data_IF_789384225905
#
_entry.id   IF_789384225905
#
_cell.length_a   1.000
_cell.length_b   1.000
_cell.length_c   1.000
_cell.angle_alpha   90.00
_cell.angle_beta   90.00
_cell.angle_gamma   90.00
#
_symmetry.space_group_name_H-M   'P 1'
#
loop_
_entity.id
_entity.type
_entity.pdbx_description
1 polymer ?
#
# COMPACT_ATOMS: atom_id res chain seq x y z
N UNK A 1 -55.67 62.83 20.40
CA UNK A 1 -53.93 62.24 20.73
C UNK A 1 -54.10 60.85 20.47
N UNK A 2 -53.39 60.02 19.38
CA UNK A 2 -53.61 58.77 19.19
C UNK A 2 -52.09 58.23 18.47
N UNK A 3 -51.53 57.45 19.35
CA UNK A 3 -50.91 56.42 18.82
C UNK A 3 -51.10 55.14 19.64
N UNK A 4 -51.32 53.73 19.28
CA UNK A 4 -51.54 52.74 19.43
C UNK A 4 -49.92 51.82 20.10
N UNK A 5 -50.61 50.85 21.19
CA UNK A 5 -49.74 50.15 21.13
C UNK A 5 -49.27 48.45 20.32
N UNK A 6 -48.28 48.68 19.37
CA UNK A 6 -48.46 47.88 18.42
C UNK A 6 -46.87 47.08 18.49
N UNK A 7 -45.76 47.99 19.54
CA UNK A 7 -44.56 47.58 19.25
C UNK A 7 -43.86 46.26 19.95
N UNK A 8 -44.63 46.21 21.10
CA UNK A 8 -44.28 44.52 21.90
C UNK A 8 -44.32 43.29 20.82
N UNK A 9 -44.86 42.90 20.03
CA UNK A 9 -45.27 41.52 19.47
C UNK A 9 -44.06 41.95 18.66
N UNK A 10 -43.53 43.29 18.03
CA UNK A 10 -42.77 42.67 16.84
C UNK A 10 -41.42 42.54 17.53
N UNK A 11 -41.08 43.07 18.43
CA UNK A 11 -39.50 43.33 18.86
C UNK A 11 -39.56 41.39 19.22
N UNK A 12 -40.22 41.18 19.92
CA UNK A 12 -40.15 39.67 20.30
C UNK A 12 -40.52 38.66 19.31
N UNK A 13 -41.22 38.89 18.02
CA UNK A 13 -40.85 38.09 17.32
C UNK A 13 -39.48 37.97 15.68
N UNK A 14 -38.97 39.60 16.34
CA UNK A 14 -37.99 39.97 15.44
C UNK A 14 -36.46 39.33 16.62
N UNK A 15 -36.85 39.47 17.13
CA UNK A 15 -35.48 38.84 18.39
C UNK A 15 -35.51 36.56 18.28
N UNK A 16 -37.18 36.22 18.11
CA UNK A 16 -37.17 34.80 17.75
C UNK A 16 -36.58 34.61 16.35
N UNK A 17 -37.03 34.96 15.44
CA UNK A 17 -36.18 35.19 14.30
C UNK A 17 -35.11 35.22 13.83
N UNK A 18 -34.62 36.20 14.99
CA UNK A 18 -32.76 36.65 14.54
C UNK A 18 -32.05 35.49 14.96
N UNK A 19 -32.69 34.74 16.56
CA UNK A 19 -32.49 33.58 17.35
C UNK A 19 -31.93 32.35 15.88
N UNK A 20 -33.51 32.42 15.60
CA UNK A 20 -33.48 31.08 14.66
C UNK A 20 -32.51 30.92 13.22
N UNK A 21 -32.71 32.00 12.67
CA UNK A 21 -32.01 32.29 11.82
C UNK A 21 -30.17 32.38 11.89
N UNK A 22 -29.83 33.36 13.17
CA UNK A 22 -28.19 33.19 13.64
C UNK A 22 -27.83 32.06 14.16
N UNK A 23 -28.54 31.50 14.66
CA UNK A 23 -28.62 29.95 15.10
C UNK A 23 -28.49 28.49 14.34
N UNK A 24 -28.99 28.56 13.08
CA UNK A 24 -29.28 27.48 12.49
C UNK A 24 -27.85 27.70 11.64
N UNK A 25 -26.90 28.53 11.42
CA UNK A 25 -25.41 28.45 10.78
C UNK A 25 -24.50 27.89 11.81
N UNK A 26 -24.21 28.26 13.35
CA UNK A 26 -23.79 27.81 13.98
C UNK A 26 -24.17 26.41 14.40
N UNK A 27 -25.48 26.24 14.63
CA UNK A 27 -25.71 24.40 14.55
C UNK A 27 -25.14 23.62 13.66
N UNK A 28 -25.81 24.12 12.06
CA UNK A 28 -25.20 23.24 11.02
C UNK A 28 -23.29 22.95 10.89
N UNK A 29 -22.42 24.14 11.56
CA UNK A 29 -20.99 24.26 11.43
C UNK A 29 -20.77 23.39 12.59
N UNK A 30 -21.48 23.22 13.78
CA UNK A 30 -21.42 22.05 14.56
C UNK A 30 -21.17 20.91 14.31
N UNK A 31 -22.30 20.62 13.17
CA UNK A 31 -22.97 19.09 13.08
C UNK A 31 -21.58 18.86 11.66
N UNK A 32 -21.45 19.78 10.61
CA UNK A 32 -20.18 19.72 9.52
C UNK A 32 -19.28 19.24 10.81
N UNK A 33 -18.47 19.65 12.08
CA UNK A 33 -17.19 19.28 12.37
C UNK A 33 -17.69 17.95 13.30
N UNK A 34 -18.92 17.57 13.37
CA UNK A 34 -18.99 16.20 13.80
C UNK A 34 -18.84 15.03 12.70
N UNK A 35 -19.28 15.76 11.60
CA UNK A 35 -19.50 14.84 10.21
C UNK A 35 -18.27 14.57 9.78
N UNK A 36 -16.96 15.93 10.10
CA UNK A 36 -15.85 15.33 9.41
C UNK A 36 -15.14 14.86 10.32
N UNK A 37 -15.21 14.75 11.65
CA UNK A 37 -14.57 13.67 12.48
C UNK A 37 -14.89 12.54 12.35
N UNK A 38 -16.10 11.94 12.16
CA UNK A 38 -16.41 11.05 11.87
C UNK A 38 -16.06 9.83 10.34
N UNK A 39 -16.11 11.04 9.59
CA UNK A 39 -15.93 10.63 8.47
C UNK A 39 -14.09 10.42 8.53
N UNK A 40 -13.25 11.31 8.98
CA UNK A 40 -11.82 11.21 9.28
C UNK A 40 -11.39 9.44 10.00
N UNK A 41 -12.62 9.19 10.85
CA UNK A 41 -12.75 7.81 11.82
C UNK A 41 -12.94 6.56 10.76
N UNK A 42 -14.08 6.79 10.17
CA UNK A 42 -14.12 5.90 8.31
C UNK A 42 -13.16 5.72 8.12
N UNK A 43 -12.62 6.51 6.98
CA UNK A 43 -11.34 6.92 6.23
C UNK A 43 -10.49 6.23 6.37
N UNK A 44 -9.75 6.29 7.73
CA UNK A 44 -8.93 5.66 8.46
C UNK A 44 -8.86 4.24 8.82
N UNK A 45 -10.23 3.84 8.99
CA UNK A 45 -10.44 2.09 8.99
C UNK A 45 -10.37 1.80 8.04
N UNK A 46 -11.14 2.22 6.89
CA UNK A 46 -10.86 1.69 5.03
C UNK A 46 -9.38 1.96 4.99
N UNK A 47 -9.12 2.60 4.71
CA UNK A 47 -7.20 2.48 4.65
C UNK A 47 -6.71 1.63 4.91
N UNK A 48 -6.94 1.44 6.53
CA UNK A 48 -6.28 -0.35 7.12
C UNK A 48 -6.67 -1.17 6.33
N UNK A 49 -7.77 -1.32 6.13
CA UNK A 49 -8.37 -2.88 5.25
C UNK A 49 -8.09 -3.02 4.22
N UNK A 50 -7.70 -1.75 3.59
CA UNK A 50 -7.26 -1.48 1.92
C UNK A 50 -5.64 -1.82 1.99
N UNK A 51 -5.07 -1.72 2.67
CA UNK A 51 -3.59 -1.62 2.84
C UNK A 51 -2.92 -2.72 3.27
N UNK A 52 -3.64 -3.71 4.14
CA UNK A 52 -3.83 -5.38 4.88
C UNK A 52 -3.65 -5.93 3.52
N UNK A 53 -4.59 -5.37 2.76
CA UNK A 53 -5.32 -6.23 1.48
C UNK A 53 -3.61 -6.24 0.70
N UNK A 54 -3.26 -4.99 0.34
CA UNK A 54 -2.28 -4.57 -0.70
C UNK A 54 -1.10 -5.50 0.03
N UNK A 55 -0.62 -5.41 1.49
CA UNK A 55 0.25 -5.97 2.10
C UNK A 55 0.43 -7.43 1.47
N UNK A 56 -0.36 -8.02 1.96
CA UNK A 56 -1.13 -9.37 1.52
C UNK A 56 -0.44 -10.29 0.40
N UNK A 57 -0.92 -9.10 -0.95
CA UNK A 57 -0.65 -9.41 -2.13
C UNK A 57 1.07 -9.19 -2.30
N UNK A 58 1.64 -8.10 -1.68
CA UNK A 58 3.14 -7.98 -1.85
C UNK A 58 3.74 -9.31 -1.43
N UNK A 59 2.77 -9.41 -0.46
CA UNK A 59 3.89 -10.93 0.65
C UNK A 59 3.69 -11.94 -0.14
N UNK A 60 2.79 -12.23 -0.72
CA UNK A 60 2.62 -13.70 -1.82
C UNK A 60 3.17 -13.54 -2.83
N UNK A 61 3.86 -12.29 -3.76
CA UNK A 61 4.70 -11.90 -4.91
C UNK A 61 6.35 -12.14 -4.63
N UNK A 62 6.26 -11.42 -2.81
CA UNK A 62 7.80 -11.46 -2.33
C UNK A 62 8.10 -13.34 -2.28
N UNK A 63 7.05 -14.15 -1.67
CA UNK A 63 7.26 -15.53 -1.90
C UNK A 63 7.77 -16.14 -3.17
N UNK A 64 6.99 -15.83 -4.16
CA UNK A 64 7.21 -16.24 -5.58
C UNK A 64 8.59 -16.04 -6.10
N UNK A 65 9.20 -14.61 -6.30
CA UNK A 65 10.56 -14.32 -6.33
C UNK A 65 11.60 -15.13 -5.55
N UNK A 66 11.61 -15.09 -4.15
CA UNK A 66 12.15 -16.03 -3.44
C UNK A 66 12.09 -17.71 -4.02
N UNK A 67 10.56 -18.01 -4.58
CA UNK A 67 10.83 -19.79 -5.42
C UNK A 67 11.73 -19.63 -6.54
N UNK A 68 11.23 -18.86 -7.21
CA UNK A 68 12.13 -18.53 -8.43
C UNK A 68 13.77 -17.94 -8.63
N UNK A 69 13.97 -17.44 -7.81
CA UNK A 69 15.33 -16.83 -7.23
C UNK A 69 16.23 -18.40 -6.90
N UNK A 70 15.45 -19.25 -6.00
CA UNK A 70 15.89 -20.69 -5.45
C UNK A 70 15.99 -21.88 -6.90
N UNK A 71 15.07 -22.04 -7.79
CA UNK A 71 14.99 -22.82 -8.87
C UNK A 71 16.22 -22.23 -9.80
N UNK A 72 16.53 -20.63 -9.74
CA UNK A 72 17.50 -20.93 -11.07
C UNK A 72 19.40 -20.84 -10.15
N UNK A 73 18.93 -20.41 -8.90
CA UNK A 73 20.45 -20.87 -7.94
C UNK A 73 20.30 -22.76 -8.45
N UNK A 74 19.46 -23.43 -8.49
CA UNK A 74 19.38 -24.75 -8.24
C UNK A 74 19.96 -25.08 -9.97
N UNK A 75 19.48 -24.92 -11.17
CA UNK A 75 19.24 -24.60 -12.53
C UNK A 75 21.02 -24.45 -12.64
N UNK A 76 21.48 -23.40 -11.95
CA UNK A 76 22.74 -22.80 -12.54
C UNK A 76 23.87 -23.84 -11.72
N UNK A 77 23.11 -24.06 -10.53
CA UNK A 77 24.27 -25.31 -10.20
C UNK A 77 24.26 -26.44 -10.51
N UNK A 78 23.15 -26.89 -11.70
CA UNK A 78 23.27 -28.15 -12.76
C UNK A 78 23.81 -28.33 -13.72
N UNK A 79 23.76 -26.97 -14.09
CA UNK A 79 24.61 -26.71 -15.71
C UNK A 79 26.27 -25.91 -15.47
N UNK A 80 26.60 -25.62 -14.30
CA UNK A 80 27.90 -25.09 -14.18
C UNK A 80 28.82 -26.13 -14.95
N UNK A 81 29.15 -27.06 -13.65
CA UNK A 81 30.04 -27.78 -13.87
C UNK A 81 29.90 -29.37 -14.07
N UNK A 82 28.83 -30.06 -13.86
CA UNK A 82 28.48 -30.97 -13.90
C UNK A 82 28.17 -31.74 -15.45
N UNK A 83 27.33 -30.66 -16.30
CA UNK A 83 27.16 -30.99 -17.82
C UNK A 83 28.09 -31.11 -18.56
N UNK A 84 29.35 -30.20 -18.43
CA UNK A 84 30.17 -29.85 -19.75
C UNK A 84 31.41 -30.49 -19.36
N UNK A 85 31.59 -30.90 -17.88
CA UNK A 85 32.56 -32.13 -17.49
C UNK A 85 32.25 -33.55 -18.09
N UNK A 86 31.23 -33.81 -17.12
CA UNK A 86 30.77 -35.56 -18.05
C UNK A 86 30.64 -35.33 -19.62
N UNK A 87 30.07 -34.50 -20.19
CA UNK A 87 30.56 -34.40 -21.57
C UNK A 87 31.67 -34.60 -21.95
N UNK A 88 32.69 -33.95 -21.56
CA UNK A 88 33.79 -33.76 -22.06
C UNK A 88 34.55 -35.29 -21.82
N UNK A 89 34.00 -35.82 -20.64
CA UNK A 89 35.02 -37.17 -20.58
C UNK A 89 34.47 -38.48 -21.24
N UNK A 90 33.05 -38.31 -20.84
CA UNK A 90 32.02 -38.90 -21.94
C UNK A 90 32.43 -39.23 -23.40
N UNK A 91 31.94 -37.98 -24.06
CA UNK A 91 31.41 -37.94 -25.48
C UNK A 91 33.24 -37.99 -26.38
N UNK A 92 34.03 -37.24 -25.86
CA UNK A 92 34.99 -36.60 -25.89
C UNK A 92 36.42 -37.52 -25.47
N UNK A 93 36.25 -38.52 -24.66
CA UNK A 93 37.20 -39.48 -23.88
C UNK A 93 38.39 -38.08 -22.90
N UNK A 94 38.26 -37.37 -22.97
CA UNK A 94 39.39 -36.81 -22.09
C UNK A 94 39.54 -36.63 -20.73
N UNK A 95 40.75 -37.42 -21.05
CA UNK A 95 41.34 -37.64 -19.62
C UNK A 95 42.09 -36.59 -19.25
N UNK A 96 42.32 -36.01 -17.78
CA UNK A 96 42.49 -34.89 -16.84
C UNK A 96 44.39 -35.75 -17.01
N UNK A 97 44.70 -34.34 -18.22
CA UNK A 97 46.35 -34.36 -18.19
C UNK A 97 47.30 -34.61 -16.89
N UNK A 98 47.99 -35.56 -16.69
CA UNK A 98 49.01 -35.68 -15.81
C UNK A 98 50.02 -35.06 -15.85
N UNK A 99 50.97 -34.57 -14.88
CA UNK A 99 51.86 -33.32 -14.45
C UNK A 99 53.04 -33.60 -15.19
N UNK A 100 53.26 -34.71 -16.20
CA UNK A 100 54.48 -35.18 -16.92
C UNK A 100 53.87 -34.34 -18.35
N UNK A 101 52.89 -33.76 -19.10
CA UNK A 101 52.22 -33.84 -20.41
C UNK A 101 52.38 -32.33 -21.06
N UNK A 102 52.89 -31.04 -19.14
CA UNK A 102 52.39 -29.88 -19.70
C UNK A 102 53.64 -29.36 -20.05
N UNK A 103 54.10 -28.83 -21.58
CA UNK A 103 54.63 -28.04 -22.18
C UNK A 103 54.30 -26.34 -21.58
N UNK A 104 55.03 -25.88 -20.91
CA UNK A 104 55.08 -24.32 -20.90
C UNK A 104 56.03 -23.95 -22.09
N UNK A 105 55.13 -22.99 -22.57
CA UNK A 105 55.61 -21.94 -23.83
C UNK A 105 56.28 -20.98 -23.17
N UNK A 106 57.75 -20.42 -23.60
CA UNK A 106 57.74 -18.80 -22.62
C UNK A 106 57.59 -17.72 -23.91
#
# INVERSE_FOLDING_TARGET
>A
MKQPTESSLNLARLIGRDLVTVGLVPLILTFAILASALSVVYITHDTRQQIVKQEQLLTEREGYDVEWRNQILEENSLAEHSRIERLAETELKMQRPSADSEVVIQ
#
